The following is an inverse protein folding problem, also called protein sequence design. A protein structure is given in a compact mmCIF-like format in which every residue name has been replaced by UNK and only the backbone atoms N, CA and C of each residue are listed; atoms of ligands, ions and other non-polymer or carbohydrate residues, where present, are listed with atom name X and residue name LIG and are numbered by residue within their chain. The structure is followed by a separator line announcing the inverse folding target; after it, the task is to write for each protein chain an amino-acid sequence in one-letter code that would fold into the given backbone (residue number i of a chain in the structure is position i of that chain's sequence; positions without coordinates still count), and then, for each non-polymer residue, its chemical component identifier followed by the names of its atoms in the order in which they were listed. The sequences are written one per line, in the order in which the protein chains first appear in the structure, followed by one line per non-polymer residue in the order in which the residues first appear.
data_IF_847721708237
#
_entry.id   IF_847721708237
#
_cell.length_a   1.000
_cell.length_b   1.000
_cell.length_c   1.000
_cell.angle_alpha   90.00
_cell.angle_beta   90.00
_cell.angle_gamma   90.00
#
_symmetry.space_group_name_H-M   'P 1'
#
loop_
_entity.id
_entity.type
_entity.pdbx_description
1 polymer ?
#
# COMPACT_ATOMS: atom_id res chain seq x y z
N UNK A 1 6.22 16.93 4.66
CA UNK A 1 5.10 18.21 4.83
C UNK A 1 5.91 19.50 4.83
N UNK A 2 6.82 19.06 6.17
CA UNK A 2 8.20 20.57 6.42
C UNK A 2 8.86 20.95 5.13
N UNK A 3 8.94 20.11 3.98
CA UNK A 3 9.92 20.86 3.00
C UNK A 3 8.76 21.45 1.90
N UNK A 4 7.41 21.21 2.07
CA UNK A 4 6.42 21.81 1.15
C UNK A 4 5.40 22.58 1.86
N UNK A 5 4.81 23.85 1.25
CA UNK A 5 3.78 24.65 1.30
C UNK A 5 2.27 23.68 1.93
N UNK A 6 1.44 23.79 2.66
CA UNK A 6 0.41 22.97 2.82
C UNK A 6 -0.58 22.95 1.58
N UNK A 7 -0.52 23.98 0.41
CA UNK A 7 -1.35 23.02 -0.95
C UNK A 7 -0.64 22.75 -1.79
N UNK A 8 0.60 22.29 -1.54
CA UNK A 8 0.96 20.90 -2.70
C UNK A 8 0.94 19.93 -1.95
N UNK A 9 0.91 19.36 -0.57
CA UNK A 9 0.78 18.25 0.45
C UNK A 9 0.52 17.41 -0.53
N UNK A 10 -1.05 17.36 -0.85
CA UNK A 10 -2.34 16.46 -1.50
C UNK A 10 -1.29 15.73 -3.14
N UNK A 11 -0.98 16.75 -3.83
CA UNK A 11 -0.19 16.31 -4.80
C UNK A 11 0.82 15.78 -4.54
N UNK A 12 1.86 16.00 -3.55
CA UNK A 12 3.05 15.43 -3.43
C UNK A 12 2.99 14.03 -2.97
N UNK A 13 2.03 14.37 -1.77
CA UNK A 13 1.64 12.33 -1.23
C UNK A 13 0.81 11.79 -2.87
N UNK A 14 0.38 12.11 -3.52
CA UNK A 14 0.11 11.29 -4.46
C UNK A 14 0.77 11.03 -5.53
N UNK A 15 1.73 11.91 -5.85
CA UNK A 15 3.39 11.57 -6.24
C UNK A 15 4.11 10.23 -5.49
N UNK A 16 4.21 11.07 -4.58
CA UNK A 16 5.22 9.99 -3.54
C UNK A 16 4.53 8.14 -3.88
N UNK A 17 2.93 8.20 -3.72
CA UNK A 17 2.66 7.69 -3.91
C UNK A 17 2.34 6.60 -5.03
N UNK A 18 2.63 6.94 -6.01
CA UNK A 18 2.64 6.61 -7.55
C UNK A 18 4.00 6.22 -8.00
N UNK A 19 4.86 7.17 -7.38
CA UNK A 19 6.18 6.29 -7.37
C UNK A 19 6.85 5.17 -6.86
N UNK A 20 6.43 5.27 -5.54
CA UNK A 20 5.96 4.00 -4.83
C UNK A 20 5.45 2.54 -5.42
N UNK A 21 4.16 2.75 -5.68
CA UNK A 21 3.39 1.77 -6.25
C UNK A 21 4.22 1.02 -7.51
N UNK A 22 4.67 2.11 -8.32
CA UNK A 22 5.55 2.30 -9.89
C UNK A 22 7.19 1.11 -9.31
N UNK A 23 7.67 1.31 -8.24
CA UNK A 23 8.59 0.82 -8.08
C UNK A 23 8.21 -0.63 -7.16
N UNK A 24 6.87 -0.59 -6.84
CA UNK A 24 6.75 -2.14 -6.08
C UNK A 24 6.16 -3.02 -7.57
N UNK A 25 5.27 -1.99 -8.97
CA UNK A 25 5.53 -3.25 -10.47
C UNK A 25 6.38 -3.35 -10.81
N UNK A 26 7.64 -2.33 -10.98
CA UNK A 26 8.51 -2.96 -11.80
C UNK A 26 9.19 -4.21 -10.91
N UNK A 27 9.29 -3.99 -9.90
CA UNK A 27 10.08 -4.63 -9.14
C UNK A 27 9.59 -6.16 -8.97
N UNK A 28 7.51 -6.29 -9.16
CA UNK A 28 6.62 -7.66 -9.35
C UNK A 28 7.36 -8.40 -10.85
N UNK A 29 6.94 -6.99 -11.77
CA UNK A 29 8.13 -7.76 -12.81
C UNK A 29 8.69 -8.15 -13.17
N UNK A 30 9.71 -7.81 -12.83
CA UNK A 30 11.24 -8.37 -12.52
C UNK A 30 11.83 -9.45 -12.01
N UNK A 31 11.17 -9.36 -11.17
CA UNK A 31 11.27 -10.72 -9.91
C UNK A 31 10.46 -12.18 -10.89
N UNK A 32 9.40 -12.05 -12.00
CA UNK A 32 9.18 -12.94 -12.29
C UNK A 32 10.37 -13.24 -13.47
N UNK A 33 10.65 -12.38 -14.40
CA UNK A 33 11.97 -12.21 -15.86
C UNK A 33 12.78 -12.37 -15.01
N UNK A 34 13.16 -12.33 -13.93
CA UNK A 34 15.21 -12.73 -13.59
C UNK A 34 14.88 -14.39 -12.93
N UNK A 35 13.56 -14.76 -12.32
CA UNK A 35 13.53 -16.29 -12.13
C UNK A 35 13.56 -16.68 -13.52
N UNK A 36 12.78 -16.43 -14.46
CA UNK A 36 12.78 -17.07 -15.65
C UNK A 36 14.13 -17.14 -16.26
N UNK A 37 15.12 -16.11 -16.24
CA UNK A 37 16.03 -15.75 -17.39
C UNK A 37 17.19 -16.48 -16.08
N UNK A 38 17.17 -16.44 -15.20
CA UNK A 38 18.07 -16.95 -14.01
C UNK A 38 18.10 -18.17 -13.51
N UNK A 39 16.94 -19.21 -14.50
CA UNK A 39 17.11 -20.71 -13.48
C UNK A 39 18.01 -21.32 -13.11
N UNK A 40 19.20 -21.15 -14.10
CA UNK A 40 20.76 -21.86 -14.22
C UNK A 40 21.35 -22.11 -12.21
N UNK A 41 22.34 -23.17 -12.38
CA UNK A 41 23.17 -23.10 -11.13
C UNK A 41 23.36 -21.79 -11.10
N UNK A 42 23.21 -20.64 -9.81
CA UNK A 42 24.12 -19.99 -9.71
C UNK A 42 22.93 -18.67 -10.03
N UNK A 43 22.28 -18.58 -10.44
CA UNK A 43 20.90 -17.75 -10.76
C UNK A 43 20.33 -16.98 -9.48
N UNK A 44 20.13 -17.63 -8.45
CA UNK A 44 20.33 -17.32 -6.87
C UNK A 44 20.85 -15.94 -6.53
N UNK A 45 22.45 -16.08 -6.29
CA UNK A 45 23.28 -15.01 -6.48
C UNK A 45 23.10 -14.30 -6.97
N UNK A 46 22.94 -14.11 -8.40
CA UNK A 46 23.26 -13.03 -9.47
C UNK A 46 21.97 -12.43 -8.85
N UNK A 47 20.36 -12.89 -8.38
CA UNK A 47 19.28 -12.07 -8.31
C UNK A 47 19.27 -11.31 -6.81
N UNK A 48 20.29 -12.15 -5.90
CA UNK A 48 20.62 -11.75 -5.02
C UNK A 48 21.42 -10.57 -4.41
N UNK A 49 22.35 -10.57 -5.78
CA UNK A 49 23.96 -9.66 -6.18
C UNK A 49 22.92 -8.18 -6.73
N UNK A 50 22.29 -8.63 -7.79
CA UNK A 50 21.35 -7.15 -8.29
C UNK A 50 20.19 -6.71 -7.09
N UNK A 51 20.09 -7.43 -6.00
CA UNK A 51 19.07 -6.98 -5.65
C UNK A 51 20.14 -5.97 -4.23
N UNK A 52 20.68 -6.41 -3.81
CA UNK A 52 22.05 -5.78 -3.19
C UNK A 52 22.39 -4.53 -3.95
N UNK A 53 23.18 -4.42 -5.04
CA UNK A 53 22.86 -3.65 -5.71
C UNK A 53 21.99 -1.93 -5.85
N UNK A 54 20.78 -2.89 -5.82
CA UNK A 54 19.85 -1.85 -6.03
C UNK A 54 19.67 -0.87 -4.81
N UNK A 55 19.92 -2.31 -3.84
CA UNK A 55 19.68 -1.21 -1.95
C UNK A 55 20.90 -0.58 -1.71
N UNK A 56 22.19 -0.85 -2.41
CA UNK A 56 23.62 0.13 -2.29
C UNK A 56 23.09 1.68 -3.31
N UNK A 57 22.69 1.56 -4.03
CA UNK A 57 21.98 2.76 -4.92
C UNK A 57 20.72 3.23 -4.55
N UNK A 58 20.20 3.08 -3.73
CA UNK A 58 19.12 3.66 -3.04
C UNK A 58 19.43 4.19 -1.78
N UNK A 59 20.34 3.35 -0.87
CA UNK A 59 21.20 4.20 -0.25
C UNK A 59 21.98 5.46 -0.60
N UNK A 60 23.21 5.11 -1.41
CA UNK A 60 23.36 6.18 -2.06
C UNK A 60 22.62 8.00 -2.54
N UNK A 61 21.43 7.05 -3.05
CA UNK A 61 20.56 8.00 -3.68
C UNK A 61 19.85 8.89 -2.10
N UNK A 62 19.38 8.39 -1.15
CA UNK A 62 19.19 8.81 0.30
C UNK A 62 20.50 9.94 0.62
N UNK A 63 21.86 9.63 0.61
CA UNK A 63 22.68 10.61 1.08
C UNK A 63 22.69 11.66 0.71
N UNK A 64 21.80 11.49 -0.66
CA UNK A 64 21.69 13.49 -1.48
C UNK A 64 20.69 13.88 -0.70
N UNK A 65 19.17 13.46 0.14
CA UNK A 65 18.88 14.21 0.82
C UNK A 65 18.93 15.07 1.65
N UNK A 66 18.49 16.79 1.40
CA UNK A 66 18.99 17.56 2.52
C UNK A 66 18.62 17.46 3.86
N UNK A 67 19.90 17.86 4.61
CA UNK A 67 19.85 17.53 5.81
C UNK A 67 18.49 18.68 6.80
N UNK A 68 17.35 18.49 7.51
CA UNK A 68 16.43 19.32 7.73
C UNK A 68 17.42 19.31 9.53
N UNK A 69 16.60 20.50 9.88
CA UNK A 69 16.71 20.92 10.79
C UNK A 69 15.95 20.13 11.94
N UNK A 70 16.73 19.76 13.13
CA UNK A 70 15.96 18.80 14.14
C UNK A 70 14.88 19.43 15.05
N UNK A 71 13.69 19.17 14.79
CA UNK A 71 12.31 19.89 14.97
C UNK A 71 12.47 20.13 17.08
N UNK A 72 13.22 18.87 17.37
CA UNK A 72 12.84 18.34 18.82
C UNK A 72 14.46 18.08 19.22
N UNK A 73 15.39 19.40 19.64
CA UNK A 73 16.73 18.93 19.64
C UNK A 73 16.97 18.27 21.21
N UNK A 74 16.19 18.34 22.37
CA UNK A 74 16.05 18.56 23.25
C UNK A 74 15.36 16.11 23.54
N UNK A 75 14.61 16.13 22.58
CA UNK A 75 14.21 14.54 22.29
C UNK A 75 15.31 13.46 22.85
N UNK A 76 15.49 13.50 23.97
CA UNK A 76 16.40 12.13 24.80
C UNK A 76 15.41 10.59 23.44
N UNK A 77 16.54 10.19 22.99
CA UNK A 77 15.92 8.96 22.40
C UNK A 77 15.87 7.70 23.77
N UNK A 78 14.69 7.79 24.11
CA UNK A 78 14.50 6.86 25.38
C UNK A 78 14.45 5.57 24.63
N UNK A 79 15.25 4.20 25.16
CA UNK A 79 14.76 3.07 24.84
C UNK A 79 13.57 2.58 24.50
N UNK A 80 12.61 3.00 25.19
CA UNK A 80 10.75 2.65 26.20
C UNK A 80 10.11 3.09 24.30
N UNK A 81 10.43 2.22 22.86
CA UNK A 81 9.36 2.74 21.79
C UNK A 81 8.17 2.99 22.00
N UNK A 82 7.50 1.83 22.91
CA UNK A 82 6.40 0.88 23.21
C UNK A 82 5.68 2.40 24.15
N UNK A 83 6.79 3.15 25.04
CA UNK A 83 6.19 3.82 25.87
C UNK A 83 5.57 4.98 25.40
N UNK A 84 6.39 5.82 24.43
CA UNK A 84 6.18 6.66 23.31
C UNK A 84 4.78 6.42 22.57
N UNK A 85 4.83 5.58 22.19
CA UNK A 85 3.80 4.62 21.36
C UNK A 85 2.34 4.95 21.91
N UNK A 86 2.25 4.48 23.23
CA UNK A 86 0.66 4.82 24.17
C UNK A 86 0.31 6.27 24.38
N UNK A 87 1.24 7.04 24.65
CA UNK A 87 0.05 8.42 24.65
C UNK A 87 -0.45 9.03 23.31
N UNK A 88 0.14 8.74 22.29
CA UNK A 88 0.04 9.16 21.04
C UNK A 88 -1.10 8.43 20.53
N UNK A 89 -1.32 7.12 20.91
CA UNK A 89 -2.48 6.71 20.38
C UNK A 89 -3.52 6.76 21.31
N UNK A 90 -3.47 6.99 22.63
CA UNK A 90 -4.43 7.55 23.39
C UNK A 90 -5.03 9.38 22.84
N UNK A 91 -3.86 10.24 22.37
CA UNK A 91 -4.85 11.44 21.41
C UNK A 91 -5.07 11.69 20.29
N UNK A 92 -4.65 10.17 19.10
CA UNK A 92 -5.42 9.94 18.03
C UNK A 92 -7.07 9.36 18.74
N UNK A 93 -6.93 8.81 19.47
CA UNK A 93 -8.78 7.46 19.71
C UNK A 93 -8.85 8.68 20.43
N UNK A 94 -8.67 9.87 21.14
CA UNK A 94 -9.62 10.47 21.76
C UNK A 94 -10.15 11.77 20.91
N UNK A 95 -9.48 11.98 19.77
CA UNK A 95 -10.74 13.19 18.75
C UNK A 95 -11.27 11.40 17.80
N UNK A 96 -12.33 11.71 17.76
CA UNK A 96 -13.27 10.85 16.87
C UNK A 96 -12.84 10.83 15.24
N UNK A 97 -12.75 11.80 15.14
CA UNK A 97 -12.66 12.21 13.61
C UNK A 97 -11.23 11.73 12.76
N UNK A 98 -10.12 11.90 13.98
CA UNK A 98 -8.66 11.80 13.82
C UNK A 98 -8.68 10.37 14.16
N UNK A 99 -9.30 9.43 15.07
CA UNK A 99 -9.27 8.02 15.04
C UNK A 99 -10.16 7.34 13.91
N UNK A 100 -11.17 8.27 12.76
CA UNK A 100 -11.84 7.19 12.26
C UNK A 100 -10.88 7.46 10.97
N UNK A 101 -10.02 8.66 10.43
CA UNK A 101 -9.72 8.56 9.62
C UNK A 101 -8.03 7.37 9.60
N UNK A 102 -7.65 7.41 10.92
CA UNK A 102 -6.62 6.40 11.47
C UNK A 102 -6.90 4.85 11.06
N UNK A 103 -8.01 4.89 12.06
CA UNK A 103 -8.40 3.45 11.51
C UNK A 103 -8.96 3.22 10.10
N UNK A 104 -9.75 3.92 9.32
CA UNK A 104 -9.83 3.25 7.99
C UNK A 104 -8.64 3.36 7.25
N UNK A 105 -7.28 4.30 7.46
CA UNK A 105 -6.37 3.91 6.07
C UNK A 105 -5.71 2.81 7.12
N UNK A 106 -5.52 2.37 8.61
CA UNK A 106 -5.04 1.12 8.67
C UNK A 106 -5.63 -0.06 8.18
N UNK A 107 -7.22 -0.13 7.94
CA UNK A 107 -8.13 -1.15 7.79
C UNK A 107 -7.79 -1.38 6.40
N UNK A 108 -7.91 -0.05 5.44
CA UNK A 108 -7.38 -0.52 4.21
C UNK A 108 -6.21 -1.05 3.79
N UNK A 109 -4.98 -0.91 4.34
CA UNK A 109 -3.36 -1.71 4.37
C UNK A 109 -3.77 -3.23 4.75
N UNK A 110 -4.50 -3.63 6.07
CA UNK A 110 -4.68 -5.04 5.89
C UNK A 110 -5.54 -5.58 4.92
N UNK A 111 -6.48 -4.40 4.51
CA UNK A 111 -7.44 -5.31 2.92
C UNK A 111 -6.29 -5.31 2.05
N UNK A 112 -5.32 -4.43 1.98
CA UNK A 112 -4.48 -4.81 0.86
C UNK A 112 -3.50 -5.67 1.15
N UNK A 113 -2.90 -6.25 2.15
CA UNK A 113 -1.98 -7.28 2.13
C UNK A 113 -3.09 -8.84 2.11
N UNK A 114 -4.37 -8.73 2.56
CA UNK A 114 -5.24 -9.51 2.20
C UNK A 114 -5.66 -9.89 0.56
N UNK A 115 -5.58 -8.83 0.34
CA UNK A 115 -5.54 -8.89 -1.56
C UNK A 115 -4.97 -9.85 -2.45
N UNK A 116 -3.39 -8.78 -1.89
CA UNK A 116 -2.00 -9.03 -2.42
C UNK A 116 -2.32 -11.37 -2.18
N UNK A 117 -2.47 -11.13 -1.21
CA UNK A 117 -3.05 -13.08 -0.86
C UNK A 117 -3.54 -13.35 -1.92
N UNK A 118 -4.92 -13.16 -1.71
CA UNK A 118 -6.19 -13.39 -2.90
C UNK A 118 -6.04 -13.40 -3.80
N UNK A 119 -5.01 -12.57 -4.61
CA UNK A 119 -4.88 -12.17 -5.94
C UNK A 119 -4.14 -13.85 -6.93
N UNK A 120 -2.98 -13.92 -5.46
CA UNK A 120 -1.79 -15.02 -6.09
C UNK A 120 -2.71 -16.45 -6.14
N UNK A 121 -3.48 -16.65 -4.93
CA UNK A 121 -4.58 -17.65 -4.98
C UNK A 121 -5.56 -17.66 -6.21
N UNK A 122 -6.28 -16.39 -6.11
CA UNK A 122 -7.22 -15.82 -7.40
C UNK A 122 -6.60 -16.74 -8.80
N UNK A 123 -5.18 -15.87 -9.06
CA UNK A 123 -5.04 -16.60 -10.51
C UNK A 123 -4.70 -17.75 -10.60
N UNK A 124 -3.97 -18.45 -9.20
CA UNK A 124 -3.39 -19.75 -9.67
C UNK A 124 -4.33 -20.93 -9.58
N UNK A 125 -4.89 -20.83 -9.04
CA UNK A 125 -6.18 -21.31 -8.15
C UNK A 125 -7.52 -21.43 -8.62
N UNK A 126 -8.11 -20.57 -9.07
CA UNK A 126 -9.06 -20.09 -9.35
C UNK A 126 -9.04 -20.00 -11.06
N UNK A 127 -8.15 -19.38 -11.68
CA UNK A 127 -8.22 -19.06 -13.13
C UNK A 127 -6.95 -20.31 -13.37
N UNK A 128 -6.18 -21.16 -12.77
CA UNK A 128 -5.35 -22.10 -13.58
C UNK A 128 -4.04 -21.73 -14.08
N UNK A 129 -3.96 -19.96 -13.78
CA UNK A 129 -3.04 -19.39 -14.61
C UNK A 129 -1.56 -19.76 -14.20
N UNK A 130 0.11 -19.73 -15.13
CA UNK A 130 1.14 -19.45 -14.66
C UNK A 130 1.27 -18.73 -13.78
N UNK A 131 2.92 -18.42 -13.68
CA UNK A 131 3.66 -17.62 -12.72
C UNK A 131 3.48 -15.82 -13.36
N UNK A 132 3.75 -15.59 -14.32
CA UNK A 132 3.80 -14.78 -15.17
C UNK A 132 2.09 -14.19 -15.37
N UNK A 133 1.61 -14.54 -16.10
CA UNK A 133 -0.03 -14.05 -16.14
C UNK A 133 -0.79 -14.07 -14.70
N UNK A 134 -0.07 -14.60 -13.61
CA UNK A 134 -0.10 -14.18 -12.45
C UNK A 134 -0.09 -12.94 -12.02
N UNK A 135 1.10 -12.87 -11.62
CA UNK A 135 2.46 -11.69 -11.79
C UNK A 135 1.53 -9.86 -12.33
N UNK A 136 1.11 -10.45 -13.39
CA UNK A 136 0.43 -9.29 -14.43
C UNK A 136 -1.19 -8.95 -13.98
N UNK A 137 -1.83 -9.79 -12.94
CA UNK A 137 -2.87 -9.16 -12.30
C UNK A 137 -2.36 -8.43 -10.95
N UNK A 138 -0.90 -8.74 -10.60
CA UNK A 138 -0.69 -7.55 -9.62
C UNK A 138 0.02 -6.18 -9.84
N UNK A 139 0.57 -6.45 -11.35
CA UNK A 139 1.00 -5.27 -12.48
C UNK A 139 -0.54 -4.47 -12.39
N UNK A 140 -1.26 -5.15 -12.53
CA UNK A 140 -2.24 -4.69 -13.25
C UNK A 140 -3.11 -3.51 -11.58
N UNK A 141 -3.16 -4.07 -10.91
CA UNK A 141 -3.83 -3.42 -9.62
C UNK A 141 -2.55 -2.88 -8.98
N UNK A 142 -1.70 -2.51 -9.20
CA UNK A 142 -0.35 -1.47 -8.85
C UNK A 142 0.05 -0.32 -9.55
N UNK A 143 -0.66 -0.87 -11.14
CA UNK A 143 -0.41 0.50 -11.99
C UNK A 143 -2.07 1.50 -11.73
N UNK A 144 -3.09 0.55 -11.29
CA UNK A 144 -4.17 1.50 -10.93
C UNK A 144 -3.77 1.97 -9.74
N UNK A 145 -3.62 1.44 -8.88
CA UNK A 145 -3.06 2.50 -7.36
C UNK A 145 -1.85 3.84 -7.77
N UNK A 146 -0.76 3.31 -8.75
CA UNK A 146 -0.27 4.54 -9.25
C UNK A 146 -0.81 5.92 -9.78
N UNK A 147 -2.29 5.35 -10.69
CA UNK A 147 -3.12 6.21 -11.66
C UNK A 147 -3.78 7.19 -10.45
N UNK A 148 -4.36 5.91 -9.65
CA UNK A 148 -5.83 6.40 -8.86
C UNK A 148 -4.87 7.82 -7.88
N UNK A 149 -3.90 7.31 -7.08
CA UNK A 149 -3.06 8.63 -6.41
C UNK A 149 -2.49 9.23 -7.12
N UNK A 150 -1.85 9.42 -8.00
CA UNK A 150 -1.18 10.53 -8.84
C UNK A 150 -3.40 11.64 -9.40
N UNK A 151 -4.01 11.15 -9.59
CA UNK A 151 -5.23 11.74 -10.32
C UNK A 151 -6.02 12.19 -9.37
N UNK A 152 -5.84 11.59 -8.37
CA UNK A 152 -6.44 11.59 -6.99
C UNK A 152 -6.10 13.23 -6.60
N UNK A 153 -4.45 12.92 -6.46
CA UNK A 153 -4.20 14.15 -6.24
C UNK A 153 -3.87 15.50 -7.09
N UNK A 154 -4.02 15.35 -8.37
CA UNK A 154 -4.41 16.25 -9.41
C UNK A 154 -5.93 16.78 -9.04
N UNK A 155 -6.51 16.29 -8.82
CA UNK A 155 -8.01 16.36 -9.19
C UNK A 155 -8.51 17.44 -7.43
N UNK A 156 -7.74 16.99 -6.31
CA UNK A 156 -7.61 17.23 -5.24
C UNK A 156 -7.39 19.29 -5.10
N UNK A 157 -6.80 19.50 -6.51
CA UNK A 157 -6.21 20.90 -6.42
C UNK A 157 -5.53 21.51 -5.30
N UNK A 158 -4.74 20.86 -3.91
CA UNK A 158 -4.06 20.70 -3.21
C UNK A 158 -4.89 20.89 -1.84
N UNK A 159 -6.15 20.79 -2.13
CA UNK A 159 -7.40 20.40 -0.45
C UNK A 159 -7.52 19.31 -0.83
N UNK A 160 -7.60 18.17 0.45
CA UNK A 160 -8.10 17.02 1.17
C UNK A 160 -9.28 16.94 0.63
N UNK A 161 -10.08 16.87 -0.60
CA UNK A 161 -11.49 16.54 -0.81
C UNK A 161 -11.74 14.65 -0.46
N UNK A 162 -12.80 15.08 0.52
CA UNK A 162 -12.93 13.80 0.66
C UNK A 162 -14.05 13.18 -0.30
N UNK A 163 -14.94 14.17 -1.73
CA UNK A 163 -15.44 13.61 -2.61
C UNK A 163 -14.71 12.50 -3.53
N UNK A 164 -13.53 12.71 -3.63
CA UNK A 164 -12.06 11.87 -4.18
C UNK A 164 -12.43 10.37 -3.16
N UNK A 165 -12.33 10.27 -1.88
CA UNK A 165 -12.60 9.06 -0.93
C UNK A 165 -13.80 8.13 -1.17
N UNK A 166 -14.90 9.29 -1.06
CA UNK A 166 -16.35 8.43 -1.78
C UNK A 166 -16.33 8.13 -2.46
N UNK A 167 -15.46 7.92 -3.89
CA UNK A 167 -15.69 7.92 -5.43
C UNK A 167 -14.74 6.86 -5.21
N UNK A 168 -13.81 6.72 -4.40
CA UNK A 168 -12.68 5.60 -4.31
C UNK A 168 -13.22 4.57 -3.50
N UNK A 169 -14.01 4.61 -2.56
CA UNK A 169 -15.28 3.90 -1.65
C UNK A 169 -16.31 2.78 -3.01
N UNK A 170 -16.69 3.52 -3.11
CA UNK A 170 -17.92 3.31 -4.20
C UNK A 170 -16.82 2.12 -5.28
N UNK A 171 -16.33 2.62 -5.99
CA UNK A 171 -15.00 2.14 -6.74
C UNK A 171 -14.71 0.97 -6.60
N UNK A 172 -14.01 0.93 -5.22
CA UNK A 172 -13.83 -0.21 -4.61
C UNK A 172 -14.63 -1.43 -4.44
N UNK A 173 -16.34 -1.29 -4.06
CA UNK A 173 -16.89 -1.73 -4.01
C UNK A 173 -17.59 -2.08 -5.44
N UNK A 174 -17.70 -1.84 -6.05
CA UNK A 174 -18.00 -2.34 -7.49
C UNK A 174 -16.80 -3.10 -7.94
N UNK A 175 -15.84 -2.85 -7.63
CA UNK A 175 -14.52 -3.98 -8.47
C UNK A 175 -14.23 -4.82 -7.49
N UNK A 176 -14.77 -4.90 -6.90
CA UNK A 176 -14.68 -6.18 -5.93
C UNK A 176 -16.12 -7.14 -6.10
N UNK A 177 -17.07 -6.58 -6.70
CA UNK A 177 -18.37 -7.48 -6.85
C UNK A 177 -18.04 -7.80 -8.32
N UNK A 178 -17.57 -7.04 -9.22
CA UNK A 178 -16.80 -7.76 -10.74
C UNK A 178 -15.84 -8.46 -10.53
N UNK A 179 -14.89 -8.18 -9.74
CA UNK A 179 -13.89 -9.15 -9.45
C UNK A 179 -14.25 -10.92 -9.50
N UNK A 180 -15.23 -11.16 -8.51
CA UNK A 180 -15.83 -12.35 -8.46
C UNK A 180 -16.26 -12.71 -9.11
N UNK A 181 -17.00 -12.08 -10.74
CA UNK A 181 -17.42 -12.45 -11.84
C UNK A 181 -16.45 -12.75 -12.66
N UNK A 182 -15.33 -12.29 -12.66
CA UNK A 182 -14.41 -12.14 -14.11
C UNK A 182 -13.45 -13.11 -13.88
N UNK A 183 -13.36 -14.16 -12.86
CA UNK A 183 -13.23 -15.43 -13.20
C UNK A 183 -12.66 -16.05 -14.31
N UNK A 184 -13.91 -15.76 -14.93
CA UNK A 184 -13.96 -16.52 -16.25
C UNK A 184 -13.07 -16.27 -17.89
N UNK A 185 -12.37 -15.14 -17.51
CA UNK A 185 -11.65 -14.40 -18.36
C UNK A 185 -10.35 -13.90 -18.14
N UNK A 186 -9.81 -13.99 -17.87
CA UNK A 186 -7.93 -13.08 -17.61
C UNK A 186 -7.90 -11.60 -18.45
N UNK A 187 -8.86 -10.93 -19.25
CA UNK A 187 -8.85 -10.06 -19.73
C UNK A 187 -9.57 -8.84 -18.34
N UNK A 188 -10.80 -9.44 -18.43
CA UNK A 188 -12.00 -8.99 -17.26
C UNK A 188 -11.12 -8.83 -16.28
N UNK A 189 -10.68 -10.04 -15.78
CA UNK A 189 -10.09 -9.92 -14.29
C UNK A 189 -8.72 -8.95 -14.11
N UNK A 190 -7.54 -9.27 -15.03
CA UNK A 190 -6.68 -7.59 -15.31
C UNK A 190 -7.62 -6.12 -14.90
N UNK A 191 -8.90 -6.11 -15.83
CA UNK A 191 -9.34 -5.18 -15.82
C UNK A 191 -10.09 -4.54 -14.69
N UNK A 192 -10.46 -5.37 -14.30
CA UNK A 192 -11.67 -5.78 -12.71
C UNK A 192 -10.17 -4.94 -11.86
N UNK A 193 -9.11 -6.02 -11.56
CA UNK A 193 -7.95 -5.47 -10.70
C UNK A 193 -7.22 -3.76 -11.24
N UNK A 194 -7.13 -3.72 -12.34
CA UNK A 194 -6.95 -2.56 -12.54
C UNK A 194 -7.64 -1.10 -11.72
N UNK A 195 -8.98 -1.30 -11.95
CA UNK A 195 -10.33 -0.23 -11.57
C UNK A 195 -10.03 -0.34 -10.09
N UNK A 196 -10.06 -1.60 -9.24
CA UNK A 196 -9.52 -1.77 -8.03
C UNK A 196 -8.60 -0.96 -7.22
N UNK A 197 -7.52 -0.78 -8.11
CA UNK A 197 -6.02 -0.23 -8.27
C UNK A 197 -6.53 1.24 -8.15
N UNK A 198 -7.32 1.27 -9.13
CA UNK A 198 -7.16 3.06 -9.32
C UNK A 198 -8.36 3.54 -7.93
N UNK A 199 -9.33 2.88 -7.93
CA UNK A 199 -10.06 2.90 -6.42
C UNK A 199 -9.55 3.31 -5.17
N UNK A 200 -8.41 1.86 -4.94
CA UNK A 200 -7.53 2.14 -3.80
C UNK A 200 -6.86 3.56 -3.92
N UNK A 201 -6.24 3.81 -4.43
CA UNK A 201 -5.32 5.25 -4.76
C UNK A 201 -6.18 6.34 -4.74
N UNK A 202 -7.09 6.36 -5.13
CA UNK A 202 -8.26 7.67 -4.96
C UNK A 202 -8.66 7.36 -3.32
N UNK A 203 -8.53 6.20 -2.70
CA UNK A 203 -9.00 5.55 -1.51
C UNK A 203 -7.84 6.35 -0.77
N UNK A 204 -6.82 5.71 -0.47
CA UNK A 204 -5.85 5.85 0.70
C UNK A 204 -5.14 7.24 0.59
N UNK A 205 -5.13 8.30 -0.55
CA UNK A 205 -4.51 9.58 -1.00
C UNK A 205 -5.02 10.61 0.16
N UNK A 206 -6.47 10.85 0.52
CA UNK A 206 -6.79 12.15 1.05
C UNK A 206 -6.85 11.51 2.78
N UNK A 207 -7.29 9.81 3.10
CA UNK A 207 -6.68 9.57 4.27
C UNK A 207 -5.04 9.92 4.94
N UNK A 208 -4.03 9.20 4.22
CA UNK A 208 -2.82 9.83 4.51
C UNK A 208 -2.72 11.29 4.55
N UNK A 209 -2.82 11.80 3.62
CA UNK A 209 -2.89 13.63 3.33
C UNK A 209 -3.80 13.76 4.93
N UNK A 210 -5.00 13.27 5.53
CA UNK A 210 -5.87 13.98 6.63
C UNK A 210 -4.39 13.51 7.81
N UNK A 211 -4.30 12.83 7.74
CA UNK A 211 -3.36 12.22 8.87
C UNK A 211 -1.81 13.03 9.05
N UNK A 212 -1.39 13.96 7.99
CA UNK A 212 -0.40 14.04 8.26
C UNK A 212 -0.71 15.99 8.37
N UNK A 213 -1.77 16.23 7.66
CA UNK A 213 -2.33 17.90 8.25
C UNK A 213 -3.14 18.16 9.24
N UNK A 214 -3.69 17.03 9.92
CA UNK A 214 -4.31 17.05 11.11
C UNK A 214 -3.19 16.92 12.37
N UNK A 215 -2.30 16.09 11.73
CA UNK A 215 -1.20 16.21 13.11
C UNK A 215 -0.03 17.14 13.36
N UNK A 216 -0.10 17.89 14.81
CA UNK A 216 0.70 18.50 15.48
C UNK A 216 2.02 18.91 14.42
N UNK A 217 2.47 19.59 14.35
CA UNK A 217 4.18 19.70 13.89
C UNK A 217 4.80 18.97 14.31
N UNK A 218 5.16 19.31 15.81
CA UNK A 218 6.15 18.70 16.81
C UNK A 218 5.81 17.32 17.22
N UNK A 219 4.69 17.01 16.47
CA UNK A 219 4.19 15.65 17.28
C UNK A 219 3.91 14.84 15.76
N UNK A 220 3.79 15.08 14.90
CA UNK A 220 4.01 14.40 13.47
C UNK A 220 4.30 13.26 13.16
N UNK A 221 5.82 12.97 13.36
CA UNK A 221 6.68 11.68 13.33
C UNK A 221 6.02 10.56 14.15
N UNK A 222 5.68 10.97 15.42
CA UNK A 222 5.39 10.15 16.50
C UNK A 222 3.85 9.78 16.04
N UNK A 223 2.95 10.78 15.67
CA UNK A 223 1.43 10.20 14.72
C UNK A 223 2.14 9.47 13.80
N UNK A 224 2.72 9.92 12.61
CA UNK A 224 2.71 8.64 11.11
C UNK A 224 3.25 7.80 11.89
N UNK A 225 4.39 7.46 12.95
CA UNK A 225 4.99 6.02 13.62
C UNK A 225 3.73 4.87 14.38
N UNK A 226 2.80 6.10 15.10
CA UNK A 226 1.45 5.02 15.50
C UNK A 226 0.71 4.79 14.59
N UNK A 227 0.68 5.46 13.18
CA UNK A 227 -0.19 5.20 12.32
C UNK A 227 0.10 3.99 11.74
N UNK A 228 1.90 3.95 11.26
CA UNK A 228 1.82 2.84 10.45
C UNK A 228 1.89 1.60 11.68
N UNK A 229 1.95 1.78 12.78
CA UNK A 229 1.94 0.72 13.64
C UNK A 229 0.53 0.28 13.51
N UNK A 230 -0.58 0.67 13.83
CA UNK A 230 -1.51 0.26 13.58
C UNK A 230 -1.99 -0.43 12.24
N UNK A 231 -1.04 0.20 11.30
CA UNK A 231 -1.49 -0.41 9.87
C UNK A 231 -0.70 -1.87 9.49
N UNK A 232 0.45 -2.03 10.33
CA UNK A 232 1.22 -3.31 10.65
C UNK A 232 0.40 -4.15 11.44
N UNK A 233 -0.60 -3.91 12.22
CA UNK A 233 -1.76 -4.62 13.09
C UNK A 233 -2.57 -5.02 12.40
N UNK A 234 -3.54 -4.29 11.61
CA UNK A 234 -3.77 -4.59 10.69
C UNK A 234 -4.07 -5.37 9.43
N UNK A 235 -2.27 -5.49 8.89
CA UNK A 235 -1.65 -6.32 8.29
C UNK A 235 -1.99 -7.47 8.73
N UNK A 236 -1.10 -7.71 9.65
CA UNK A 236 -0.67 -8.77 10.52
C UNK A 236 -1.96 -9.91 10.79
N UNK A 237 -3.05 -9.23 11.06
CA UNK A 237 -4.50 -9.68 11.50
C UNK A 237 -5.02 -10.29 10.31
N UNK A 238 -5.12 -9.27 9.07
CA UNK A 238 -5.26 -9.64 7.71
C UNK A 238 -4.95 -10.75 7.66
N UNK A 239 -3.45 -11.12 7.77
CA UNK A 239 -3.47 -12.02 6.95
C UNK A 239 -3.35 -13.26 7.89
N UNK A 240 -3.43 -13.20 9.03
CA UNK A 240 -3.73 -14.30 10.46
C UNK A 240 -4.95 -14.56 9.67
N UNK A 241 -6.19 -13.95 9.70
CA UNK A 241 -7.91 -14.27 9.04
C UNK A 241 -7.44 -15.31 7.53
N UNK A 242 -6.59 -14.61 6.87
CA UNK A 242 -6.67 -15.18 5.48
C UNK A 242 -6.00 -16.83 5.58
N UNK A 243 -5.32 -17.01 6.52
CA UNK A 243 -4.44 -18.17 6.92
C UNK A 243 -5.56 -18.92 7.34
N UNK A 244 -6.22 -18.33 8.28
CA UNK A 244 -7.42 -19.69 8.69
C UNK A 244 -8.13 -19.72 8.56
N UNK A 245 -8.55 -18.84 7.19
CA UNK A 245 -10.07 -19.13 6.35
C UNK A 245 -9.33 -20.29 5.73
N UNK A 246 -8.28 -20.19 5.05
CA UNK A 246 -7.12 -21.02 3.90
C UNK A 246 -7.55 -22.40 5.00
N UNK A 247 -7.63 -22.90 6.04
CA UNK A 247 -7.60 -24.10 6.51
C UNK A 247 -9.07 -24.37 6.99
N UNK A 248 -9.89 -23.57 7.08
CA UNK A 248 -11.42 -23.72 7.03
C UNK A 248 -12.03 -23.96 5.55
N UNK A 249 -11.37 -23.15 4.56
CA UNK A 249 -12.28 -23.54 3.05
C UNK A 249 -11.99 -24.54 2.56
N UNK A 250 -11.93 -26.21 2.08
CA UNK A 250 -11.34 -26.98 1.33
C UNK A 250 -10.99 -26.09 0.05
N UNK A 251 -9.65 -26.68 -0.75
CA UNK A 251 -9.71 -25.84 -2.34
C UNK A 251 -10.43 -26.56 -3.37
N UNK A 252 -10.44 -27.47 -3.02
CA UNK A 252 -11.93 -28.04 -3.90
C UNK A 252 -13.31 -27.44 -3.85
N UNK A 253 -13.71 -26.48 -2.97
CA UNK A 253 -15.42 -25.91 -3.07
C UNK A 253 -14.69 -24.02 -3.98
N UNK A 254 -13.42 -24.14 -3.86
CA UNK A 254 -12.83 -22.92 -4.46
C UNK A 254 -12.97 -23.23 -6.05
N UNK A 255 -12.77 -24.10 -6.66
CA UNK A 255 -12.95 -24.69 -8.09
C UNK A 255 -14.09 -25.27 -8.29
N UNK A 256 -15.18 -25.60 -7.36
CA UNK A 256 -16.69 -25.91 -8.14
C UNK A 256 -17.51 -24.21 -7.99
N UNK A 257 -16.97 -23.76 -7.44
CA UNK A 257 -17.97 -22.56 -7.43
C UNK A 257 -17.50 -21.32 -8.92
#
# INVERSE_FOLDING_TARGET
PELLPEGRLVKANGIILMTTYLAITLGTACSGLLKDALEDDGGLYRIQGFLVLLAVLGTLAALGIRRMPVAQPELAIRGKILGDLRPTLVDIFADRSFRSVALTYAYFWGLGAALLMLCNSYGKILMGLEDWPTSMLLVCLSVGISLGAFGGGLISKGKVDFRIYRMGLFLLLASMVALGWAHQDVFTARAALFVLGLAGGMFALPLQTSIQLWSRENLRGRVMGSVNFLCFVCIFLASGIFLLARLWIPIEWIRAS
#
